data_IF_541770479502
#
_entry.id   IF_541770479502
#
_cell.length_a   1.000
_cell.length_b   1.000
_cell.length_c   1.000
_cell.angle_alpha   90.00
_cell.angle_beta   90.00
_cell.angle_gamma   90.00
#
_symmetry.space_group_name_H-M   'P 1'
#
loop_
_entity.id
_entity.type
_entity.pdbx_description
1 polymer ?
#
# COMPACT_ATOMS: atom_id res chain seq x y z
N UNK A 1 -11.20 6.42 -5.12
CA UNK A 1 -9.75 6.94 -4.96
C UNK A 1 -9.26 5.37 -4.11
N UNK A 2 -7.89 5.39 -3.95
CA UNK A 2 -7.64 4.17 -3.15
C UNK A 2 -6.26 4.45 -2.76
N UNK A 3 -5.24 4.46 -3.39
CA UNK A 3 -3.66 4.94 -2.96
C UNK A 3 -3.46 6.14 -3.24
N UNK A 4 -2.65 6.71 -2.24
CA UNK A 4 -1.28 7.91 -2.87
C UNK A 4 0.02 7.02 -2.46
N UNK A 5 1.23 7.32 -2.99
CA UNK A 5 2.85 7.30 -2.84
C UNK A 5 3.18 8.56 -2.59
N UNK A 6 3.95 8.37 -1.63
CA UNK A 6 4.61 9.10 -0.76
C UNK A 6 6.26 9.43 -1.59
N UNK A 7 6.57 10.52 -2.42
CA UNK A 7 7.39 10.68 -2.74
C UNK A 7 8.51 10.24 -2.08
N UNK A 8 8.81 11.61 -0.84
CA UNK A 8 10.11 11.44 -0.14
C UNK A 8 10.18 9.96 0.72
N UNK A 9 9.71 9.04 0.50
CA UNK A 9 9.83 7.71 1.11
C UNK A 9 10.05 6.54 0.14
N UNK A 10 9.70 7.41 -1.80
CA UNK A 10 9.83 5.90 -2.53
C UNK A 10 11.02 6.11 -3.05
N UNK A 11 12.15 4.95 -3.04
CA UNK A 11 13.61 4.48 -3.04
C UNK A 11 13.53 4.16 -4.62
N UNK A 12 13.05 4.31 -5.88
CA UNK A 12 12.69 4.62 -7.58
C UNK A 12 12.93 2.91 -7.88
N UNK A 13 12.12 1.64 -7.06
CA UNK A 13 12.50 0.29 -7.00
C UNK A 13 11.95 -0.33 -7.95
N UNK A 14 10.78 0.24 -8.43
CA UNK A 14 10.19 -0.17 -9.42
C UNK A 14 8.82 -1.06 -9.30
N UNK A 15 9.23 -1.89 -8.31
CA UNK A 15 8.02 -3.05 -7.96
C UNK A 15 7.06 -2.87 -7.25
N UNK A 16 6.05 -1.84 -7.52
CA UNK A 16 4.87 -1.47 -7.34
C UNK A 16 3.97 -1.42 -8.90
N UNK A 17 5.02 -1.26 -10.07
CA UNK A 17 4.96 -0.79 -11.53
C UNK A 17 4.35 -2.05 -12.05
N UNK A 18 5.62 -2.81 -11.22
CA UNK A 18 5.41 -4.72 -12.20
C UNK A 18 3.77 -5.64 -11.32
N UNK A 19 3.62 -5.06 -10.21
CA UNK A 19 2.53 -5.90 -9.33
C UNK A 19 1.02 -4.93 -9.84
N UNK A 20 1.45 -4.38 -10.34
CA UNK A 20 -0.50 -2.98 -10.13
C UNK A 20 -0.78 -4.19 -11.84
N UNK A 21 -2.01 -4.77 -11.22
CA UNK A 21 -3.12 -5.35 -12.18
C UNK A 21 -3.21 -4.34 -13.18
N UNK A 22 -3.92 -3.14 -12.92
CA UNK A 22 -4.55 -2.09 -14.21
C UNK A 22 -3.42 -1.59 -14.37
N UNK A 23 -2.26 -2.07 -14.63
CA UNK A 23 -0.88 -0.83 -15.25
C UNK A 23 -1.11 0.59 -15.01
N UNK A 24 -1.33 1.04 -13.22
CA UNK A 24 -1.69 2.36 -13.14
C UNK A 24 -0.74 2.70 -12.51
N UNK A 25 0.68 2.39 -12.31
CA UNK A 25 1.89 2.92 -11.81
C UNK A 25 2.66 3.35 -12.49
N UNK A 26 3.38 4.43 -12.61
CA UNK A 26 4.14 5.27 -13.42
C UNK A 26 5.26 5.83 -12.85
N UNK A 27 6.64 6.54 -13.32
CA UNK A 27 7.95 6.73 -12.77
C UNK A 27 7.59 8.29 -13.63
N UNK A 28 7.98 9.35 -12.80
CA UNK A 28 8.17 10.40 -13.29
C UNK A 28 9.62 10.82 -13.96
N UNK A 29 9.89 11.91 -14.05
CA UNK A 29 11.67 12.23 -14.35
C UNK A 29 12.69 12.09 -13.33
N UNK A 30 12.23 11.98 -12.06
CA UNK A 30 13.00 11.63 -10.95
C UNK A 30 12.85 9.93 -10.53
N UNK A 31 12.19 9.75 -11.46
CA UNK A 31 11.99 7.81 -11.42
C UNK A 31 11.35 7.46 -10.41
N UNK A 32 10.54 8.82 -9.25
CA UNK A 32 10.22 7.75 -8.66
C UNK A 32 8.31 7.65 -9.02
N UNK A 33 7.62 6.50 -8.20
CA UNK A 33 6.96 6.08 -8.41
C UNK A 33 5.36 7.07 -8.39
N UNK A 34 4.46 7.29 -9.78
CA UNK A 34 3.30 7.81 -8.93
C UNK A 34 2.05 7.20 -9.81
N UNK A 35 0.76 7.15 -9.26
CA UNK A 35 -0.20 6.70 -9.82
C UNK A 35 -1.00 7.83 -11.13
N UNK A 36 -0.85 6.99 -12.25
CA UNK A 36 -1.31 8.54 -12.81
C UNK A 36 -2.49 8.27 -12.96
N UNK A 37 -3.66 6.93 -13.11
CA UNK A 37 -4.86 6.77 -13.27
C UNK A 37 -5.68 6.81 -11.71
N UNK A 38 -5.96 7.15 -11.12
CA UNK A 38 -5.65 6.81 -9.29
C UNK A 38 -7.61 6.90 -9.39
N UNK A 39 -8.35 7.09 -10.22
CA UNK A 39 -9.87 7.02 -10.50
C UNK A 39 -10.22 5.27 -10.88
N UNK A 40 -9.22 4.52 -11.40
CA UNK A 40 -9.23 3.27 -12.04
C UNK A 40 -8.74 2.40 -10.76
N UNK A 41 -8.16 2.57 -10.33
CA UNK A 41 -7.43 1.73 -8.89
C UNK A 41 -8.88 0.82 -8.56
N UNK A 42 -8.50 -0.19 -7.65
CA UNK A 42 -9.39 -1.41 -7.58
C UNK A 42 -9.11 -1.65 -6.40
N UNK A 43 -8.67 -0.66 -5.81
CA UNK A 43 -7.66 -1.18 -4.22
C UNK A 43 -7.13 -2.27 -4.02
N UNK A 44 -6.73 -3.47 -5.29
CA UNK A 44 -6.20 -4.78 -4.34
C UNK A 44 -5.16 -4.52 -3.52
N UNK A 45 -4.54 -3.92 -2.85
CA UNK A 45 -3.35 -3.47 -2.14
C UNK A 45 -2.15 -4.14 -2.53
N UNK A 46 -1.98 -4.82 -4.09
CA UNK A 46 -0.74 -5.54 -4.61
C UNK A 46 0.23 -4.63 -4.29
N UNK A 47 0.51 -3.43 -4.60
CA UNK A 47 1.51 -2.48 -4.60
C UNK A 47 1.94 -1.91 -3.34
N UNK A 48 1.04 -1.82 -1.98
CA UNK A 48 1.42 -1.95 -0.49
C UNK A 48 2.26 -2.99 -0.13
N UNK A 49 2.05 -3.94 -0.18
CA UNK A 49 2.33 -5.29 -0.29
C UNK A 49 3.74 -5.56 -0.52
N UNK A 50 4.27 -4.78 -1.41
CA UNK A 50 5.42 -4.78 -2.29
C UNK A 50 6.08 -3.33 -1.87
N UNK A 51 5.75 -3.00 -1.54
CA UNK A 51 6.42 -1.52 -0.68
C UNK A 51 7.14 -1.40 0.14
N UNK A 52 8.38 -1.93 0.03
CA UNK A 52 9.65 -2.59 1.42
C UNK A 52 9.81 -1.11 2.31
N UNK A 53 9.47 0.19 1.45
CA UNK A 53 10.08 1.30 2.34
C UNK A 53 8.52 2.13 2.64
N UNK A 54 7.34 1.07 2.89
CA UNK A 54 6.43 1.99 3.06
C UNK A 54 5.27 3.04 2.22
N UNK A 55 5.90 3.17 1.21
CA UNK A 55 5.93 4.65 0.64
C UNK A 55 4.41 4.88 -0.34
N UNK A 56 3.83 3.53 -0.41
CA UNK A 56 2.53 3.57 -0.75
C UNK A 56 1.45 3.52 0.46
N UNK A 57 0.50 4.37 0.73
CA UNK A 57 -0.83 3.78 1.44
C UNK A 57 -1.79 4.41 0.62
N UNK A 58 -2.73 3.15 1.48
CA UNK A 58 -3.90 3.52 0.88
C UNK A 58 -5.39 4.38 1.91
N UNK A 59 -5.82 5.20 1.21
CA UNK A 59 -6.89 5.81 2.11
C UNK A 59 -8.49 5.52 2.57
N UNK A 60 -8.60 5.12 3.55
CA UNK A 60 -10.04 4.57 4.36
C UNK A 60 -11.12 5.50 3.70
N UNK A 61 -12.05 5.27 3.00
CA UNK A 61 -13.19 6.22 2.69
C UNK A 61 -14.13 6.24 4.04
N UNK A 62 -14.72 7.00 4.01
CA UNK A 62 -15.96 7.46 5.17
C UNK A 62 -17.03 6.50 5.73
N UNK A 63 -17.22 5.53 4.79
CA UNK A 63 -18.04 4.65 4.82
C UNK A 63 -17.60 3.56 5.44
N UNK A 64 -16.45 3.13 5.70
CA UNK A 64 -15.11 2.43 6.09
C UNK A 64 -15.33 3.06 7.79
N UNK A 65 -15.48 3.38 8.77
CA UNK A 65 -15.62 3.71 10.15
C UNK A 65 -15.40 5.20 10.28
N UNK A 66 -16.06 6.63 9.26
CA UNK A 66 -16.30 7.85 9.35
C UNK A 66 -15.44 8.51 9.69
N UNK A 67 -13.64 7.78 9.70
CA UNK A 67 -12.37 8.37 10.04
C UNK A 67 -11.23 8.63 9.22
N UNK A 68 -10.72 10.09 8.98
CA UNK A 68 -9.22 9.70 8.33
C UNK A 68 -8.25 8.83 8.43
N UNK A 69 -8.62 7.93 7.96
CA UNK A 69 -7.67 6.69 7.92
C UNK A 69 -6.34 6.12 6.97
N UNK A 70 -5.99 5.53 6.97
CA UNK A 70 -4.94 5.11 5.88
C UNK A 70 -4.29 3.90 6.53
N UNK A 71 -3.89 2.59 5.24
CA UNK A 71 -3.43 1.71 5.89
C UNK A 71 -1.92 1.49 5.04
N UNK A 72 -1.38 0.94 5.35
CA UNK A 72 0.18 0.15 4.72
C UNK A 72 0.24 -0.74 5.17
N UNK A 73 1.04 -1.84 4.15
CA UNK A 73 1.80 -3.21 4.90
C UNK A 73 3.70 -2.91 5.06
N UNK A 74 3.83 -3.52 5.55
CA UNK A 74 5.26 -4.25 5.51
C UNK A 74 5.52 -5.44 5.38
N UNK A 75 6.15 -6.18 4.37
CA UNK A 75 6.64 -7.48 3.92
C UNK A 75 7.89 -7.78 4.96
N UNK A 76 8.24 -8.77 5.47
CA UNK A 76 8.92 -9.40 5.54
C UNK A 76 9.27 -11.24 5.82
N UNK A 77 10.40 -12.01 5.58
CA UNK A 77 10.68 -13.40 5.44
C UNK A 77 8.95 -14.57 5.57
N UNK A 78 9.09 -14.45 7.27
CA UNK A 78 7.94 -15.12 7.44
C UNK A 78 6.03 -13.77 7.99
N UNK A 79 6.74 -12.88 8.21
CA UNK A 79 5.48 -12.24 8.26
C UNK A 79 4.83 -11.00 7.37
N UNK A 80 3.55 -10.77 7.08
CA UNK A 80 3.23 -9.62 6.48
C UNK A 80 2.98 -8.86 7.86
N UNK A 81 3.19 -7.61 8.06
CA UNK A 81 2.48 -6.87 8.69
C UNK A 81 1.48 -5.34 8.34
N UNK A 82 0.60 -5.50 8.34
CA UNK A 82 -0.13 -4.26 8.28
C UNK A 82 -0.44 -3.48 9.51
N UNK A 83 -0.24 -2.17 8.97
CA UNK A 83 -0.36 -0.92 10.17
C UNK A 83 -1.60 -0.34 9.28
N UNK A 84 -2.61 0.02 10.43
CA UNK A 84 -3.86 0.85 10.15
C UNK A 84 -3.39 2.07 11.15
N UNK A 85 -3.52 3.25 10.47
CA UNK A 85 -3.33 4.81 10.94
C UNK A 85 -4.55 5.58 11.00
N UNK A 86 -5.78 5.66 11.94
CA UNK A 86 -7.01 6.06 12.23
C UNK A 86 -6.63 7.15 13.27
N UNK A 87 -7.48 8.52 13.20
CA UNK A 87 -7.15 9.25 13.27
C UNK A 87 -6.14 9.97 14.96
N UNK A 88 -4.67 9.35 14.15
CA UNK A 88 -3.62 9.08 14.55
C UNK A 88 -2.60 8.02 15.28
N UNK A 89 -4.32 7.34 15.87
CA UNK A 89 -3.93 6.08 16.15
C UNK A 89 -3.99 4.91 15.88
N UNK A 90 -2.51 4.05 15.58
CA UNK A 90 -1.76 2.64 15.19
C UNK A 90 -2.12 1.62 15.64
N UNK A 91 -2.84 0.78 14.69
CA UNK A 91 -3.39 -0.49 14.74
C UNK A 91 -2.29 -1.43 13.89
N UNK A 92 -1.86 -2.32 14.13
CA UNK A 92 -0.99 -3.78 13.16
C UNK A 92 -1.46 -4.94 14.00
N UNK A 93 -1.34 -5.09 12.10
CA UNK A 93 -1.95 -7.00 12.19
C UNK A 93 -0.75 -7.66 11.76
N UNK A 94 -0.51 -8.85 11.83
CA UNK A 94 0.53 -9.32 11.70
C UNK A 94 -0.01 -10.50 11.47
N UNK A 95 0.05 -10.95 10.12
CA UNK A 95 -0.07 -12.48 9.24
C UNK A 95 0.71 -13.51 9.06
N UNK A 96 1.03 -14.55 9.79
CA UNK A 96 2.33 -15.94 9.37
C UNK A 96 1.95 -16.13 8.29
N UNK A 97 2.94 -15.84 7.48
CA UNK A 97 2.98 -16.49 5.80
C UNK A 97 2.90 -17.93 5.72
N UNK A 98 3.76 -18.52 6.97
CA UNK A 98 3.81 -20.26 6.92
C UNK A 98 2.08 -20.48 7.31
N UNK A 99 1.27 -20.08 7.78
CA UNK A 99 0.18 -20.28 8.70
C UNK A 99 -1.12 -19.56 7.84
N UNK A 100 -0.96 -19.09 6.74
CA UNK A 100 -1.95 -18.24 6.40
C UNK A 100 -2.86 -19.19 5.60
N UNK A 101 -2.90 -20.51 5.23
CA UNK A 101 -3.97 -21.21 4.73
C UNK A 101 -3.99 -22.17 5.67
N UNK A 102 -4.13 -22.09 7.25
CA UNK A 102 -4.70 -23.47 8.51
C UNK A 102 -5.44 -22.69 8.39
N UNK A 103 -6.78 -23.70 8.17
CA UNK A 103 -8.32 -23.30 8.18
C UNK A 103 -8.45 -24.50 8.80
#
# INVERSE_FOLDING_TARGET
MSIKIIESKCVSCGKCLKVCPGNLIYKDENKKAYIKYPRECWGCTACLKECQVGAIKYYLEPDVGGCSGYMYAKDSKDTLEWTFVIDGSEEKIKVNKKESNKY
#
